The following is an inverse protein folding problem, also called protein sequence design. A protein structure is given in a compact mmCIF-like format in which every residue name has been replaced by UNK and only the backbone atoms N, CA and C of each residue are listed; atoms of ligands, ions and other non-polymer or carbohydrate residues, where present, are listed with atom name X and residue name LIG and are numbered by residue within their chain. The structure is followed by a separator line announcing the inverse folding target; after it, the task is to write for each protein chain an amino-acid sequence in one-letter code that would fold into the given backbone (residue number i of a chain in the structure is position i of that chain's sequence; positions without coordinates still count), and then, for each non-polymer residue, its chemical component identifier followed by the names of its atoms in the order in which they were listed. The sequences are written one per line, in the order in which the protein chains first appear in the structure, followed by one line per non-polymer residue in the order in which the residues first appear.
data_IF_912497674435
#
_entry.id   IF_912497674435
#
_cell.length_a   1.000
_cell.length_b   1.000
_cell.length_c   1.000
_cell.angle_alpha   90.00
_cell.angle_beta   90.00
_cell.angle_gamma   90.00
#
_symmetry.space_group_name_H-M   'P 1'
#
loop_
_entity.id
_entity.type
_entity.pdbx_description
1 polymer ?
#
# COMPACT_ATOMS: atom_id res chain seq x y z
N UNK A 1 -19.91 51.55 -5.82
CA UNK A 1 -19.92 49.88 -6.85
C UNK A 1 -18.80 49.47 -6.94
N UNK A 2 -18.90 48.45 -6.09
CA UNK A 2 -17.55 47.33 -6.45
C UNK A 2 -17.97 45.98 -7.08
N UNK A 3 -17.26 45.60 -8.30
CA UNK A 3 -17.12 44.65 -8.60
C UNK A 3 -16.75 43.39 -8.07
N UNK A 4 -17.54 42.06 -7.98
CA UNK A 4 -17.34 40.69 -7.59
C UNK A 4 -16.85 40.25 -8.48
N UNK A 5 -15.63 39.62 -8.35
CA UNK A 5 -14.38 38.84 -9.24
C UNK A 5 -15.04 37.32 -8.49
N UNK A 6 -15.57 36.52 -9.02
CA UNK A 6 -15.87 35.02 -8.32
C UNK A 6 -14.67 34.01 -8.71
N UNK A 7 -14.22 33.76 -8.28
CA UNK A 7 -13.01 32.58 -8.51
C UNK A 7 -13.99 31.74 -7.76
N UNK A 8 -13.96 30.25 -9.09
CA UNK A 8 -14.11 29.39 -8.60
C UNK A 8 -13.41 27.84 -8.71
N UNK A 9 -13.24 27.26 -7.55
CA UNK A 9 -12.22 26.13 -7.63
C UNK A 9 -13.16 25.04 -7.81
N UNK A 10 -12.31 24.38 -8.92
CA UNK A 10 -13.05 23.03 -9.01
C UNK A 10 -11.87 22.42 -8.56
N UNK A 11 -12.20 21.63 -7.65
CA UNK A 11 -11.49 20.18 -6.90
C UNK A 11 -12.01 19.19 -7.15
N UNK A 12 -11.43 18.53 -7.85
CA UNK A 12 -11.67 16.69 -8.45
C UNK A 12 -11.37 15.94 -7.34
N UNK A 13 -12.07 15.20 -6.56
CA UNK A 13 -11.86 14.34 -5.86
C UNK A 13 -11.76 12.70 -6.62
N UNK A 14 -10.62 12.63 -7.32
CA UNK A 14 -10.32 10.52 -7.39
C UNK A 14 -10.65 9.77 -6.33
N UNK A 15 -11.50 9.07 -6.21
CA UNK A 15 -12.04 8.12 -5.24
C UNK A 15 -10.69 7.00 -5.79
N UNK A 16 -9.89 6.53 -5.21
CA UNK A 16 -9.10 5.31 -5.01
C UNK A 16 -10.09 4.17 -4.43
N UNK A 17 -10.33 3.19 -5.36
CA UNK A 17 -10.42 2.33 -4.98
C UNK A 17 -9.33 1.33 -5.02
N UNK A 18 -8.81 0.64 -4.03
CA UNK A 18 -7.73 -0.41 -4.02
C UNK A 18 -8.51 -1.58 -4.48
N UNK A 19 -8.13 -1.99 -5.58
CA UNK A 19 -8.54 -3.51 -5.39
C UNK A 19 -7.12 -3.72 -5.37
N UNK A 20 -6.34 -4.59 -4.43
CA UNK A 20 -5.33 -5.65 -4.20
C UNK A 20 -5.68 -7.03 -4.25
N UNK A 21 -5.63 -8.04 -5.11
CA UNK A 21 -5.11 -9.01 -5.03
C UNK A 21 -5.54 -9.48 -6.22
N UNK A 22 -4.62 -10.01 -7.29
CA UNK A 22 -4.49 -10.94 -8.49
C UNK A 22 -5.08 -12.34 -7.85
N UNK A 23 -6.17 -13.16 -7.67
CA UNK A 23 -6.59 -14.52 -7.80
C UNK A 23 -7.94 -14.29 -8.26
N UNK A 24 -7.43 -14.51 -9.22
CA UNK A 24 -8.53 -14.59 -10.57
C UNK A 24 -9.09 -15.89 -10.30
N UNK A 25 -10.60 -16.36 -9.07
CA UNK A 25 -11.42 -17.30 -8.69
C UNK A 25 -12.24 -17.36 -10.04
N UNK A 26 -12.18 -18.47 -10.53
CA UNK A 26 -13.48 -18.53 -11.02
C UNK A 26 -14.20 -19.22 -10.37
N UNK A 27 -15.68 -18.14 -10.53
CA UNK A 27 -16.51 -18.22 -9.50
C UNK A 27 -18.08 -19.38 -9.92
N UNK A 28 -17.37 -20.29 -10.47
CA UNK A 28 -17.97 -21.61 -11.00
C UNK A 28 -17.91 -22.84 -10.92
N UNK A 29 -17.22 -23.05 -9.79
CA UNK A 29 -17.43 -24.92 -9.21
C UNK A 29 -16.36 -25.16 -8.08
N UNK A 30 -17.04 -25.82 -7.01
CA UNK A 30 -16.71 -26.43 -5.93
C UNK A 30 -15.20 -26.90 -5.37
N UNK A 31 -15.01 -26.99 -4.03
CA UNK A 31 -14.53 -27.79 -3.77
C UNK A 31 -12.74 -28.11 -3.65
N UNK A 32 -12.52 -27.76 -2.07
CA UNK A 32 -11.10 -28.68 -1.68
C UNK A 32 -11.40 -28.64 -0.39
N UNK A 33 -11.59 -29.96 0.09
CA UNK A 33 -11.09 -30.36 1.56
C UNK A 33 -9.69 -30.02 1.93
N UNK A 34 -9.36 -29.52 2.79
CA UNK A 34 -8.77 -30.48 4.41
C UNK A 34 -9.13 -29.66 5.11
N UNK A 35 -8.82 -30.25 6.24
CA UNK A 35 -9.11 -29.76 7.76
C UNK A 35 -8.44 -29.74 8.66
N UNK A 36 -8.00 -28.41 9.35
CA UNK A 36 -7.56 -27.96 10.39
C UNK A 36 -7.24 -26.40 10.50
N UNK A 37 -8.40 -25.99 10.84
CA UNK A 37 -8.45 -24.36 11.59
C UNK A 37 -9.64 -24.17 12.19
N UNK A 38 -10.13 -24.47 13.25
CA UNK A 38 -11.07 -24.36 14.44
C UNK A 38 -11.74 -23.25 14.80
N UNK A 39 -12.87 -22.42 14.48
CA UNK A 39 -13.63 -21.47 15.03
C UNK A 39 -13.63 -20.36 14.68
N UNK A 40 -14.30 -20.09 13.18
CA UNK A 40 -14.68 -18.67 13.04
C UNK A 40 -15.72 -18.43 12.11
N UNK A 41 -16.91 -19.23 11.72
CA UNK A 41 -18.04 -19.28 10.95
C UNK A 41 -18.57 -17.76 10.82
N UNK A 42 -18.58 -16.98 10.12
CA UNK A 42 -19.43 -16.21 9.26
C UNK A 42 -20.53 -16.78 8.63
N UNK A 43 -21.92 -17.19 9.32
CA UNK A 43 -23.00 -17.25 8.91
C UNK A 43 -23.63 -16.45 7.65
N UNK A 44 -23.69 -16.74 6.58
CA UNK A 44 -24.45 -16.12 5.45
C UNK A 44 -25.98 -15.94 5.34
N UNK A 45 -26.60 -16.61 6.51
CA UNK A 45 -28.02 -16.70 6.17
C UNK A 45 -28.67 -15.33 7.23
N UNK A 46 -28.25 -13.63 7.49
CA UNK A 46 -28.93 -12.52 7.61
C UNK A 46 -29.59 -12.42 6.25
N UNK A 47 -31.32 -12.40 6.93
CA UNK A 47 -31.88 -11.84 5.52
C UNK A 47 -32.27 -10.29 6.03
N UNK A 48 -31.97 -9.24 5.22
CA UNK A 48 -32.37 -7.75 5.10
C UNK A 48 -33.49 -7.73 6.51
N UNK A 49 -32.89 -7.18 7.57
CA UNK A 49 -33.83 -6.66 8.60
C UNK A 49 -33.92 -5.24 8.64
N UNK A 50 -35.14 -4.70 8.30
CA UNK A 50 -35.52 -2.93 8.18
C UNK A 50 -34.66 -2.90 9.48
N UNK A 51 -33.37 -1.56 9.32
CA UNK A 51 -32.85 -1.01 10.44
C UNK A 51 -33.50 0.26 10.26
N UNK A 52 -34.54 0.72 11.22
CA UNK A 52 -34.85 2.02 11.22
C UNK A 52 -33.55 2.32 11.62
N UNK A 53 -33.61 3.56 11.23
CA UNK A 53 -32.65 4.80 11.43
C UNK A 53 -32.99 5.31 12.94
N UNK A 54 -31.95 5.20 13.43
CA UNK A 54 -31.74 6.37 14.87
C UNK A 54 -30.36 6.06 15.31
N UNK A 55 -30.29 7.64 15.30
CA UNK A 55 -29.32 8.27 16.19
C UNK A 55 -27.49 8.69 15.06
N UNK A 56 -27.85 9.36 14.55
CA UNK A 56 -27.12 10.90 14.68
C UNK A 56 -25.44 11.08 14.80
N UNK A 57 -25.01 9.95 15.03
CA UNK A 57 -23.42 10.16 15.02
C UNK A 57 -22.39 10.63 13.68
N UNK A 58 -22.92 10.20 12.72
CA UNK A 58 -22.15 10.50 11.23
C UNK A 58 -22.67 11.92 10.64
N UNK A 59 -23.97 12.40 11.03
CA UNK A 59 -24.62 13.52 10.44
C UNK A 59 -23.99 14.74 10.88
N UNK A 60 -23.31 14.66 11.92
CA UNK A 60 -22.75 15.72 13.06
C UNK A 60 -21.57 16.78 12.12
N UNK A 61 -20.81 15.76 11.41
CA UNK A 61 -19.12 15.61 11.17
C UNK A 61 -18.91 16.42 9.62
N UNK A 62 -19.96 15.75 8.58
CA UNK A 62 -20.44 15.75 7.36
C UNK A 62 -20.58 17.04 6.56
N UNK A 63 -20.27 18.30 5.97
CA UNK A 63 -20.77 19.40 5.30
C UNK A 63 -21.98 18.70 4.03
N UNK A 64 -23.18 18.82 4.64
CA UNK A 64 -24.40 18.14 3.98
C UNK A 64 -24.38 18.57 2.18
N UNK A 65 -23.23 19.05 1.85
CA UNK A 65 -22.81 19.59 0.21
C UNK A 65 -21.94 18.07 -0.12
N UNK A 66 -22.09 16.91 0.52
CA UNK A 66 -21.63 15.49 -0.02
C UNK A 66 -22.38 15.22 -0.53
N UNK A 67 -23.87 15.48 -0.21
CA UNK A 67 -25.05 14.11 -0.90
C UNK A 67 -24.98 14.66 -2.21
N UNK A 68 -25.19 16.00 -2.89
CA UNK A 68 -25.00 16.22 -4.23
C UNK A 68 -24.28 15.41 -5.13
N UNK A 69 -22.93 15.13 -4.84
CA UNK A 69 -21.90 14.43 -5.16
C UNK A 69 -22.28 12.48 -5.50
N UNK A 70 -23.12 12.71 -5.09
CA UNK A 70 -23.38 11.08 -4.87
C UNK A 70 -24.48 10.84 -5.96
N UNK A 71 -24.94 11.94 -6.91
CA UNK A 71 -25.89 11.47 -7.94
C UNK A 71 -25.55 11.26 -9.24
N UNK A 72 -24.19 11.09 -9.48
CA UNK A 72 -23.61 10.82 -10.82
C UNK A 72 -22.71 9.43 -10.61
N UNK A 73 -22.97 8.48 -10.85
CA UNK A 73 -23.07 7.83 -12.17
C UNK A 73 -24.17 6.45 -11.55
N UNK A 74 -25.29 6.55 -11.95
CA UNK A 74 -26.20 4.99 -12.22
C UNK A 74 -25.96 4.04 -13.44
N UNK A 75 -25.25 4.42 -14.31
CA UNK A 75 -25.34 3.53 -15.43
C UNK A 75 -24.13 3.32 -16.01
N UNK A 76 -23.06 3.34 -15.50
CA UNK A 76 -21.60 2.67 -16.14
C UNK A 76 -21.20 1.27 -16.38
N UNK A 77 -21.40 0.89 -17.51
CA UNK A 77 -21.12 -0.92 -17.86
C UNK A 77 -19.62 -0.50 -18.13
N UNK A 78 -18.84 -1.53 -18.35
CA UNK A 78 -17.82 -1.14 -18.83
C UNK A 78 -17.03 -2.69 -19.67
N UNK A 79 -16.70 -2.15 -20.11
CA UNK A 79 -16.31 -2.81 -21.61
C UNK A 79 -14.94 -3.55 -21.85
N UNK A 80 -14.34 -4.40 -21.75
CA UNK A 80 -12.86 -5.00 -22.11
C UNK A 80 -12.75 -4.24 -23.46
N UNK A 81 -11.79 -3.62 -23.62
CA UNK A 81 -11.34 -3.36 -24.63
C UNK A 81 -10.13 -4.29 -25.29
N UNK A 82 -10.85 -4.68 -26.54
CA UNK A 82 -9.75 -6.24 -27.00
C UNK A 82 -8.94 -5.30 -27.85
N UNK A 83 -7.74 -6.18 -27.45
CA UNK A 83 -6.15 -6.07 -28.03
C UNK A 83 -5.05 -4.87 -27.30
N UNK A 84 -6.03 -4.17 -25.88
CA UNK A 84 -5.34 -3.40 -25.38
C UNK A 84 -5.18 -3.84 -23.89
N UNK A 85 -3.79 -3.28 -23.42
CA UNK A 85 -2.91 -2.85 -24.15
C UNK A 85 -2.40 -4.09 -25.26
N UNK A 86 -1.55 -3.37 -26.14
CA UNK A 86 -0.92 -4.04 -27.10
C UNK A 86 -0.18 -5.37 -26.63
N UNK A 87 -1.13 -6.45 -27.42
CA UNK A 87 -0.86 -7.79 -27.02
C UNK A 87 0.59 -8.61 -27.43
N UNK A 88 1.07 -7.85 -28.24
CA UNK A 88 2.95 -8.26 -28.29
C UNK A 88 3.43 -7.95 -27.16
N UNK A 89 2.84 -7.04 -26.14
CA UNK A 89 4.15 -6.31 -25.05
C UNK A 89 3.94 -7.53 -24.41
N UNK A 90 5.32 -7.55 -23.81
CA UNK A 90 5.26 -9.16 -22.96
C UNK A 90 5.81 -8.59 -21.48
N UNK A 91 4.67 -8.65 -20.63
CA UNK A 91 4.93 -8.41 -18.90
C UNK A 91 5.53 -9.24 -18.46
N UNK A 92 5.85 -8.66 -17.18
CA UNK A 92 5.75 -9.66 -16.08
C UNK A 92 4.84 -10.06 -14.79
N UNK A 93 4.70 -10.24 -13.58
CA UNK A 93 3.57 -9.36 -12.70
C UNK A 93 3.37 -8.22 -12.73
N UNK A 94 2.40 -8.29 -12.84
CA UNK A 94 1.79 -6.46 -12.61
C UNK A 94 1.43 -5.99 -11.22
N UNK A 95 2.09 -5.21 -10.70
CA UNK A 95 1.93 -4.70 -9.61
C UNK A 95 1.51 -3.66 -8.94
N UNK A 96 1.42 -2.87 -10.17
CA UNK A 96 0.93 -1.32 -9.99
C UNK A 96 0.75 -0.88 -11.04
N UNK A 97 -0.42 0.39 -11.30
CA UNK A 97 -1.13 1.23 -12.33
C UNK A 97 -1.33 2.68 -11.99
N UNK A 98 -0.54 3.67 -12.76
CA UNK A 98 -1.66 5.11 -12.50
C UNK A 98 -1.65 5.69 -13.84
N UNK A 99 -1.71 6.93 -13.55
CA UNK A 99 -2.17 7.65 -15.05
C UNK A 99 -0.75 8.71 -14.79
N UNK A 100 -0.41 8.78 -15.99
CA UNK A 100 0.55 10.18 -16.30
C UNK A 100 -0.14 11.49 -16.14
N UNK A 101 0.42 12.84 -16.58
CA UNK A 101 -0.61 13.91 -16.39
C UNK A 101 -1.12 14.12 -17.91
N UNK A 102 -0.96 13.45 -18.88
CA UNK A 102 -0.72 13.22 -20.67
C UNK A 102 -1.96 12.19 -20.41
N UNK A 103 -2.65 11.27 -19.62
CA UNK A 103 -3.33 10.63 -19.36
C UNK A 103 -3.12 9.67 -20.11
N UNK A 104 -2.01 8.94 -20.01
CA UNK A 104 -1.34 8.05 -20.07
C UNK A 104 -1.00 6.78 -19.44
N UNK A 105 -1.38 5.72 -19.33
CA UNK A 105 -1.54 4.17 -18.65
C UNK A 105 0.03 4.24 -18.22
N UNK A 106 0.42 4.25 -16.90
CA UNK A 106 1.87 3.92 -16.00
C UNK A 106 1.91 2.30 -15.37
N UNK A 107 2.50 1.50 -16.04
CA UNK A 107 2.14 0.45 -15.36
C UNK A 107 4.15 0.29 -14.66
N UNK A 108 4.01 -0.42 -13.55
CA UNK A 108 5.05 -0.96 -13.19
C UNK A 108 4.97 -2.56 -12.58
N UNK A 109 5.77 -3.30 -13.59
CA UNK A 109 6.10 -4.67 -13.15
C UNK A 109 7.21 -5.70 -12.82
N UNK A 110 7.28 -6.71 -12.54
CA UNK A 110 8.62 -7.46 -12.26
C UNK A 110 9.19 -8.09 -12.83
N UNK A 111 9.39 -7.47 -14.65
CA UNK A 111 9.87 -8.15 -15.68
C UNK A 111 9.89 -9.89 -15.40
N UNK A 112 10.82 -10.37 -15.24
CA UNK A 112 10.77 -11.75 -14.87
C UNK A 112 10.63 -11.89 -13.99
N UNK A 113 11.16 -11.48 -12.59
CA UNK A 113 10.87 -11.59 -11.69
C UNK A 113 9.57 -12.38 -10.89
N UNK A 114 9.43 -13.27 -10.54
CA UNK A 114 8.02 -13.68 -9.28
C UNK A 114 8.11 -13.53 -8.08
N UNK A 115 7.36 -12.77 -7.76
CA UNK A 115 6.96 -13.38 -6.31
C UNK A 115 6.28 -14.09 -5.99
N UNK A 116 6.94 -15.07 -4.96
CA UNK A 116 6.41 -16.40 -4.44
C UNK A 116 6.80 -16.31 -2.89
N UNK A 117 6.22 -18.09 -2.54
CA UNK A 117 6.93 -18.09 -1.03
C UNK A 117 8.09 -18.31 -1.14
N UNK A 118 8.64 -18.57 -2.04
CA UNK A 118 10.45 -18.09 -1.70
C UNK A 118 11.09 -17.49 -1.99
N UNK A 119 10.70 -16.26 -1.91
CA UNK A 119 10.75 -15.06 -2.91
C UNK A 119 11.87 -14.32 -1.32
N UNK A 120 10.71 -14.77 -0.07
CA UNK A 120 12.01 -14.14 1.14
C UNK A 120 12.31 -15.23 2.08
N UNK A 121 13.31 -15.25 2.95
CA UNK A 121 13.60 -15.83 3.86
C UNK A 121 12.34 -15.56 5.04
N UNK A 122 11.78 -16.17 5.94
CA UNK A 122 10.84 -16.25 7.31
C UNK A 122 11.13 -15.25 8.10
N UNK A 123 12.67 -14.53 8.13
CA UNK A 123 12.52 -12.71 8.95
C UNK A 123 12.50 -11.69 7.67
N UNK A 124 11.96 -11.86 6.41
CA UNK A 124 11.46 -10.99 5.61
C UNK A 124 12.57 -10.80 4.62
N UNK A 125 14.44 -11.64 4.68
CA UNK A 125 15.31 -11.14 3.51
C UNK A 125 15.00 -11.62 2.41
N UNK A 126 14.84 -10.61 1.60
CA UNK A 126 15.23 -11.26 0.12
C UNK A 126 16.15 -12.42 -0.34
N UNK A 127 15.96 -13.50 -1.10
CA UNK A 127 16.51 -14.56 -0.94
C UNK A 127 17.52 -14.25 -2.35
N UNK A 128 16.82 -13.54 -3.77
CA UNK A 128 17.92 -13.55 -5.00
C UNK A 128 18.24 -11.92 -4.83
N UNK A 129 19.12 -11.53 -3.56
CA UNK A 129 20.32 -10.82 -3.95
C UNK A 129 21.28 -10.76 -5.44
N UNK A 130 21.46 -12.09 -5.10
CA UNK A 130 22.81 -12.48 -5.99
C UNK A 130 22.39 -12.25 -7.48
N UNK A 131 20.78 -12.40 -8.27
CA UNK A 131 20.31 -12.07 -9.18
C UNK A 131 20.73 -10.33 -9.66
N UNK A 132 21.04 -9.64 -9.07
CA UNK A 132 21.17 -8.51 -8.98
C UNK A 132 19.65 -7.58 -9.36
N UNK A 133 19.36 -6.61 -9.91
CA UNK A 133 18.49 -5.11 -10.06
C UNK A 133 17.77 -6.27 -11.73
N UNK A 134 16.66 -5.98 -11.96
CA UNK A 134 15.67 -6.68 -12.91
C UNK A 134 16.30 -6.02 -14.41
N UNK A 135 16.68 -6.42 -15.28
CA UNK A 135 17.64 -5.81 -16.20
C UNK A 135 17.11 -5.13 -17.20
N UNK A 136 15.89 -5.85 -17.40
CA UNK A 136 14.91 -4.89 -18.65
C UNK A 136 13.88 -4.33 -17.82
N UNK A 137 13.58 -2.95 -19.04
CA UNK A 137 12.46 -2.10 -18.04
C UNK A 137 11.32 -2.86 -16.96
N UNK A 138 11.00 -2.05 -16.33
CA UNK A 138 10.16 -2.35 -15.59
C UNK A 138 9.08 -1.41 -15.13
N UNK A 139 9.06 -0.36 -16.20
CA UNK A 139 7.51 0.64 -15.88
C UNK A 139 7.58 1.05 -17.44
N UNK A 140 6.20 0.69 -17.77
CA UNK A 140 6.04 0.76 -19.28
C UNK A 140 4.86 2.07 -19.11
N UNK A 141 4.79 3.31 -20.06
CA UNK A 141 3.69 3.92 -20.16
C UNK A 141 3.56 3.46 -21.52
N UNK A 142 1.92 3.12 -21.80
CA UNK A 142 1.03 3.19 -22.94
C UNK A 142 -0.44 3.95 -23.06
N UNK A 143 -0.32 4.20 -24.42
CA UNK A 143 -1.07 5.52 -25.02
C UNK A 143 -2.57 5.15 -24.27
N UNK A 144 -3.52 5.67 -24.01
CA UNK A 144 -4.52 5.61 -23.29
C UNK A 144 -5.78 4.65 -24.48
N UNK A 145 -5.33 5.22 -25.72
CA UNK A 145 -6.25 5.46 -26.64
C UNK A 145 -5.69 4.10 -27.86
N UNK A 146 -4.63 4.00 -28.11
CA UNK A 146 -4.19 3.18 -29.00
C UNK A 146 -3.51 1.65 -28.06
N UNK A 147 -3.19 1.92 -26.88
CA UNK A 147 -2.56 0.74 -26.40
C UNK A 147 -1.22 0.28 -26.93
N UNK A 148 -0.52 1.04 -27.48
CA UNK A 148 1.12 1.51 -28.11
C UNK A 148 1.59 1.59 -27.02
N UNK A 149 3.10 1.35 -26.70
CA UNK A 149 4.14 1.35 -25.95
C UNK A 149 4.30 3.24 -25.99
N UNK A 150 4.24 4.16 -25.27
CA UNK A 150 5.13 5.48 -25.23
C UNK A 150 6.59 5.32 -24.75
N UNK A 151 7.00 4.95 -23.54
CA UNK A 151 8.17 4.49 -23.00
C UNK A 151 8.22 4.26 -22.02
N UNK A 152 9.56 3.63 -22.12
CA UNK A 152 9.71 2.80 -21.25
C UNK A 152 11.05 2.92 -19.71
N UNK A 153 11.23 2.75 -19.01
CA UNK A 153 12.38 2.89 -17.92
C UNK A 153 12.47 1.80 -17.02
N UNK A 154 13.35 2.11 -16.25
CA UNK A 154 13.42 1.14 -14.65
C UNK A 154 13.99 -0.04 -15.12
N UNK A 155 15.08 -0.18 -16.43
CA UNK A 155 16.21 -0.83 -16.31
C UNK A 155 17.20 -0.95 -14.87
N UNK A 156 17.96 -2.10 -14.53
CA UNK A 156 18.86 -2.22 -13.66
C UNK A 156 18.28 -1.36 -12.38
N UNK A 157 17.49 -1.12 -11.91
CA UNK A 157 17.01 -0.18 -10.59
C UNK A 157 16.56 -0.67 -9.44
N UNK A 158 15.09 -1.66 -9.92
CA UNK A 158 14.20 -2.33 -8.88
C UNK A 158 14.34 -3.82 -8.77
N UNK A 159 14.42 -4.43 -7.72
CA UNK A 159 14.46 -6.08 -7.01
C UNK A 159 13.06 -6.74 -7.35
N UNK A 160 12.18 -5.46 -6.39
CA UNK A 160 10.77 -6.38 -6.22
C UNK A 160 9.76 -4.98 -6.52
N UNK A 161 9.27 -4.86 -7.85
CA UNK A 161 8.13 -3.63 -7.73
C UNK A 161 7.29 -4.13 -7.62
N UNK A 162 6.58 -3.29 -6.42
CA UNK A 162 5.32 -3.64 -5.87
C UNK A 162 4.30 -1.91 -6.36
N UNK A 163 4.66 -0.67 -5.32
CA UNK A 163 3.55 0.65 -5.68
C UNK A 163 4.38 0.93 -6.92
N UNK A 164 3.05 2.24 -7.39
CA UNK A 164 3.65 3.06 -8.36
C UNK A 164 2.39 4.40 -8.31
N UNK A 165 2.66 5.29 -8.00
CA UNK A 165 1.65 6.62 -8.21
C UNK A 165 2.51 7.59 -8.67
N UNK A 166 1.92 8.39 -9.94
CA UNK A 166 2.21 9.70 -10.25
C UNK A 166 1.95 10.78 -10.20
N UNK A 167 2.72 11.74 -9.27
CA UNK A 167 2.00 13.14 -8.73
C UNK A 167 1.25 13.94 -9.40
N UNK A 168 0.77 15.20 -8.73
CA UNK A 168 0.18 16.28 -9.79
C UNK A 168 1.53 17.05 -10.76
N UNK A 169 3.02 16.94 -10.48
CA UNK A 169 3.43 17.84 -10.92
C UNK A 169 4.35 16.19 -12.04
N UNK A 170 3.83 15.08 -12.43
CA UNK A 170 3.95 13.98 -13.02
C UNK A 170 5.40 13.13 -12.89
N UNK A 171 5.95 14.01 -11.26
CA UNK A 171 7.12 12.75 -10.52
C UNK A 171 6.51 11.31 -10.48
N UNK A 172 7.32 10.60 -10.71
CA UNK A 172 6.65 8.65 -10.28
C UNK A 172 7.41 8.54 -8.88
N UNK A 173 6.48 7.75 -8.24
CA UNK A 173 6.45 7.25 -6.65
C UNK A 173 6.32 6.11 -7.14
N UNK A 174 7.53 5.38 -6.75
CA UNK A 174 7.39 4.03 -6.76
C UNK A 174 8.15 3.11 -5.02
N UNK A 175 7.32 2.19 -4.85
CA UNK A 175 7.86 0.78 -3.94
C UNK A 175 8.48 0.01 -4.20
N UNK A 176 9.74 -0.69 -3.70
CA UNK A 176 10.46 -2.12 -4.03
C UNK A 176 10.73 -3.18 -2.38
N UNK A 177 9.65 -4.04 -2.83
CA UNK A 177 9.65 -4.21 -1.38
C UNK A 177 10.82 -5.74 -1.03
N UNK A 178 12.14 -5.86 -1.99
CA UNK A 178 12.97 -6.42 -2.01
C UNK A 178 13.81 -5.51 -1.28
N UNK A 179 14.28 -3.98 -1.98
CA UNK A 179 14.99 -3.06 -1.38
C UNK A 179 14.55 -2.78 0.13
N UNK A 180 13.07 -2.56 0.57
CA UNK A 180 12.54 -2.04 1.33
C UNK A 180 12.52 -0.51 1.41
N UNK A 181 12.27 -0.75 0.01
CA UNK A 181 12.39 1.40 -0.15
C UNK A 181 11.67 1.89 -1.02
N UNK A 182 11.39 3.34 -1.11
CA UNK A 182 10.37 4.03 -1.69
C UNK A 182 11.66 5.32 -2.59
N UNK A 183 11.28 5.13 -3.50
CA UNK A 183 11.39 6.29 -4.70
C UNK A 183 10.87 7.41 -5.34
N UNK A 184 11.62 8.53 -5.58
CA UNK A 184 10.65 9.52 -6.49
C UNK A 184 11.23 9.79 -7.72
N UNK A 185 10.90 9.45 -8.99
CA UNK A 185 11.51 10.15 -10.08
C UNK A 185 11.15 11.20 -10.71
N UNK A 186 11.89 11.65 -11.33
CA UNK A 186 11.40 12.84 -11.98
C UNK A 186 10.24 12.55 -13.20
N UNK A 187 9.12 13.58 -13.53
CA UNK A 187 8.43 13.28 -14.65
C UNK A 187 9.22 12.43 -16.16
N UNK A 188 8.73 11.09 -16.55
CA UNK A 188 9.19 10.35 -17.47
C UNK A 188 10.08 9.69 -17.11
N UNK A 189 10.11 9.19 -15.89
CA UNK A 189 11.35 8.82 -14.95
C UNK A 189 12.83 9.04 -15.24
N UNK A 190 13.31 7.88 -14.89
CA UNK A 190 15.04 7.98 -15.00
C UNK A 190 15.95 7.51 -14.44
N UNK A 191 17.17 7.53 -14.81
CA UNK A 191 18.35 6.20 -13.73
C UNK A 191 18.66 6.73 -12.48
N UNK A 192 18.24 7.82 -12.29
CA UNK A 192 18.55 7.78 -10.56
C UNK A 192 17.41 8.85 -10.26
N UNK A 193 16.88 8.69 -8.51
CA UNK A 193 15.59 8.93 -7.93
C UNK A 193 15.92 10.70 -7.94
N UNK A 194 14.98 11.27 -7.29
CA UNK A 194 15.10 12.46 -6.91
C UNK A 194 14.68 12.75 -5.37
N UNK A 195 14.61 11.46 -4.65
CA UNK A 195 14.53 10.80 -3.31
C UNK A 195 14.21 9.50 -3.12
N UNK A 196 15.39 9.03 -1.93
CA UNK A 196 15.05 7.64 -1.52
C UNK A 196 14.79 7.67 -0.28
N UNK A 197 14.21 6.83 0.32
CA UNK A 197 13.64 6.84 1.71
C UNK A 197 14.03 5.06 1.86
N UNK A 198 14.60 4.48 3.24
CA UNK A 198 14.73 3.72 4.07
C UNK A 198 15.97 3.27 3.30
N UNK A 199 16.28 2.36 3.95
CA UNK A 199 18.09 1.46 3.49
C UNK A 199 17.94 0.27 2.27
N UNK A 200 18.52 -0.10 1.51
CA UNK A 200 18.49 -1.00 0.77
C UNK A 200 18.75 -2.31 1.14
N UNK A 201 17.98 -3.09 1.34
CA UNK A 201 17.62 -4.44 1.81
C UNK A 201 17.42 -4.64 3.73
N UNK A 202 17.72 -3.42 4.14
CA UNK A 202 17.57 -3.47 5.73
C UNK A 202 16.04 -3.04 6.31
N UNK A 203 15.40 -4.06 7.13
CA UNK A 203 14.15 -4.01 7.55
C UNK A 203 13.99 -3.36 9.19
N UNK A 204 14.32 -2.71 9.65
CA UNK A 204 14.42 -2.34 10.71
C UNK A 204 13.06 -1.28 11.12
N UNK A 205 12.56 -1.77 12.55
CA UNK A 205 11.46 -0.52 12.80
C UNK A 205 11.60 0.80 13.25
N UNK A 206 12.16 1.30 12.93
CA UNK A 206 12.23 2.86 12.97
C UNK A 206 11.28 3.81 12.26
N UNK A 207 11.70 5.21 12.20
CA UNK A 207 11.18 6.31 11.22
C UNK A 207 12.03 6.08 9.81
N UNK A 208 13.17 5.84 9.80
CA UNK A 208 13.72 5.57 8.46
C UNK A 208 13.90 4.33 7.55
N UNK A 209 13.48 3.47 8.31
CA UNK A 209 13.37 1.91 7.39
C UNK A 209 11.91 1.94 7.09
N UNK A 210 11.91 0.67 6.16
CA UNK A 210 10.83 0.30 5.64
C UNK A 210 10.63 -1.53 5.98
N UNK A 211 9.66 -1.76 6.24
CA UNK A 211 9.58 -3.58 5.83
C UNK A 211 8.07 -4.46 5.11
N UNK A 212 8.95 -4.02 3.56
CA UNK A 212 8.44 -4.30 2.16
C UNK A 212 7.21 -2.91 2.09
N UNK A 213 7.24 -1.83 2.33
CA UNK A 213 6.47 -0.59 1.97
C UNK A 213 5.80 -1.06 0.45
N UNK A 214 4.46 -0.82 0.48
CA UNK A 214 3.01 -1.34 -0.84
C UNK A 214 2.64 -0.07 -1.05
N UNK A 215 2.85 1.35 -0.66
CA UNK A 215 2.08 2.38 -1.91
C UNK A 215 2.40 3.76 -1.12
N UNK A 216 2.53 4.52 -2.22
CA UNK A 216 2.76 5.74 -1.78
C UNK A 216 1.33 7.08 -2.16
N UNK A 217 1.13 7.74 -1.15
CA UNK A 217 -0.44 9.07 -1.47
C UNK A 217 0.18 10.30 -1.59
N UNK A 218 0.12 11.22 -1.94
CA UNK A 218 1.24 12.83 -2.33
C UNK A 218 -0.06 13.53 -2.08
N UNK A 219 0.00 14.67 -1.29
CA UNK A 219 -1.22 15.86 -1.28
C UNK A 219 -0.68 16.71 -1.31
N UNK A 220 -1.57 17.43 -1.98
CA UNK A 220 -1.41 18.84 -3.19
C UNK A 220 0.00 19.46 -2.94
N UNK A 221 0.44 19.68 -1.41
CA UNK A 221 1.16 20.48 -0.82
C UNK A 221 3.03 19.80 -1.13
N UNK A 222 2.42 18.60 -1.58
CA UNK A 222 3.91 18.03 -1.93
C UNK A 222 4.23 16.84 0.05
N UNK A 223 3.34 16.88 0.81
CA UNK A 223 3.87 15.86 2.22
C UNK A 223 2.82 14.91 1.49
N UNK A 224 3.66 13.50 1.79
CA UNK A 224 3.09 12.22 1.24
C UNK A 224 3.01 11.13 2.10
N UNK A 225 2.62 9.97 1.97
CA UNK A 225 1.87 9.22 2.86
C UNK A 225 2.94 7.56 2.16
N UNK A 226 3.12 6.72 3.68
CA UNK A 226 4.03 5.55 2.58
C UNK A 226 3.24 4.64 3.50
N UNK A 227 2.29 3.36 2.80
CA UNK A 227 1.85 1.95 3.66
C UNK A 227 3.11 1.53 3.84
N UNK A 228 3.26 1.09 4.98
CA UNK A 228 4.68 -0.02 5.20
C UNK A 228 3.54 -0.91 5.75
N UNK A 229 3.65 -2.52 4.99
CA UNK A 229 2.42 -3.20 5.52
C UNK A 229 2.59 -4.49 5.46
N UNK A 230 3.09 -4.87 4.52
CA UNK A 230 4.18 -6.79 4.49
C UNK A 230 4.18 -7.45 6.15
N UNK A 231 5.41 -6.46 6.45
CA UNK A 231 5.88 -7.19 7.52
C UNK A 231 5.70 -5.94 9.01
N UNK A 232 5.25 -4.98 8.51
CA UNK A 232 4.90 -3.88 9.51
C UNK A 232 3.30 -3.84 9.67
N UNK A 233 2.83 -2.73 10.20
CA UNK A 233 1.15 -1.79 10.34
C UNK A 233 1.32 -1.10 10.77
N UNK A 234 1.65 0.06 9.63
CA UNK A 234 1.64 1.70 9.95
C UNK A 234 1.60 2.34 8.73
N UNK A 235 1.28 3.50 8.89
CA UNK A 235 1.23 4.40 7.88
C UNK A 235 2.36 5.80 8.26
N UNK A 236 3.15 5.94 7.49
CA UNK A 236 4.11 6.89 7.94
C UNK A 236 3.98 8.07 7.33
N UNK A 237 3.89 9.78 7.57
CA UNK A 237 3.50 10.91 7.28
C UNK A 237 5.20 11.67 6.40
N UNK A 238 5.53 11.99 5.50
CA UNK A 238 6.47 12.35 5.49
C UNK A 238 5.95 14.07 4.77
N UNK A 239 7.06 15.32 4.99
CA UNK A 239 7.14 16.13 4.34
C UNK A 239 7.60 16.03 2.84
N UNK A 240 7.31 17.20 2.10
CA UNK A 240 7.96 17.13 0.48
C UNK A 240 9.26 16.75 0.43
N UNK A 241 10.13 17.22 1.51
CA UNK A 241 11.55 17.08 1.20
C UNK A 241 11.54 15.30 1.72
N UNK A 242 11.04 14.74 2.18
CA UNK A 242 10.95 13.22 2.91
C UNK A 242 11.55 13.33 4.07
N UNK A 243 11.23 14.46 5.00
CA UNK A 243 11.63 14.59 6.15
C UNK A 243 10.32 13.88 6.93
N UNK A 244 10.52 13.18 7.83
CA UNK A 244 9.09 12.43 8.91
C UNK A 244 8.82 13.24 9.91
N UNK A 245 7.52 13.01 9.54
CA UNK A 245 6.52 13.74 10.30
C UNK A 245 5.94 13.31 11.63
N UNK A 246 5.20 11.97 11.23
CA UNK A 246 4.42 11.18 12.47
C UNK A 246 4.06 9.83 11.68
N UNK A 247 3.68 8.82 12.64
CA UNK A 247 2.99 7.49 12.32
C UNK A 247 1.50 7.14 12.96
N UNK A 248 0.98 6.42 12.09
CA UNK A 248 0.24 5.52 13.07
C UNK A 248 -0.35 4.29 12.82
N UNK A 249 -1.31 3.36 13.12
CA UNK A 249 -1.33 2.24 13.09
C UNK A 249 -0.04 1.19 13.78
N UNK A 250 -0.79 -0.02 14.24
CA UNK A 250 0.41 -1.03 15.24
C UNK A 250 -0.13 -2.23 14.58
N UNK A 251 0.92 -3.36 14.77
CA UNK A 251 0.34 -4.93 15.08
C UNK A 251 -0.20 -4.87 16.19
N UNK A 252 -1.26 -5.81 16.67
CA UNK A 252 -1.50 -5.56 18.22
C UNK A 252 -0.93 -7.21 18.89
N UNK A 253 0.07 -7.81 18.21
CA UNK A 253 1.28 -8.50 18.61
C UNK A 253 2.19 -7.52 19.30
N UNK A 254 2.80 -6.77 19.05
CA UNK A 254 3.54 -5.96 19.93
C UNK A 254 3.51 -5.32 20.33
N UNK A 255 2.23 -4.82 20.81
CA UNK A 255 1.85 -4.09 21.81
C UNK A 255 1.43 -5.00 23.35
N UNK A 256 1.47 -6.24 23.05
CA UNK A 256 1.32 -8.00 24.31
C UNK A 256 2.76 -7.56 24.67
N UNK A 257 4.17 -8.03 23.66
CA UNK A 257 5.03 -8.07 23.86
C UNK A 257 5.89 -7.19 24.41
N UNK A 258 5.49 -5.80 24.16
CA UNK A 258 5.76 -4.54 25.12
C UNK A 258 5.37 -4.36 26.13
N UNK A 259 3.95 -4.85 26.90
CA UNK A 259 3.52 -4.71 27.50
C UNK A 259 3.75 -5.57 28.86
N UNK A 260 3.96 -7.23 28.06
CA UNK A 260 4.42 -8.23 28.81
C UNK A 260 6.26 -7.44 29.86
N UNK A 261 6.98 -7.08 28.54
CA UNK A 261 8.08 -6.98 29.24
C UNK A 261 8.49 -6.06 29.89
N UNK A 262 7.37 -4.80 30.04
CA UNK A 262 7.41 -3.55 30.99
C UNK A 262 7.01 -4.00 32.42
N UNK A 263 5.70 -5.35 32.42
CA UNK A 263 5.21 -5.61 33.28
C UNK A 263 6.53 -6.68 34.53
N UNK A 264 7.46 -7.49 33.43
CA UNK A 264 8.45 -8.22 33.96
C UNK A 264 9.69 -7.44 34.32
N UNK A 265 9.88 -6.27 34.18
CA UNK A 265 10.54 -5.32 34.54
C UNK A 265 9.96 -4.44 35.49
N UNK A 266 9.10 -4.03 36.22
CA UNK A 266 8.52 -3.83 37.08
C UNK A 266 8.43 -4.20 37.97
N UNK A 267 8.53 -5.46 38.52
CA UNK A 267 8.58 -6.88 39.58
C UNK A 267 9.82 -6.16 40.54
N UNK A 268 9.75 -5.72 41.78
CA UNK A 268 10.52 -5.66 42.35
C UNK A 268 10.89 -7.57 43.38
N UNK A 269 11.90 -8.00 42.82
CA UNK A 269 12.01 -9.15 43.48
C UNK A 269 12.55 -8.75 45.18
N UNK A 270 11.49 -8.51 45.74
CA UNK A 270 11.58 -8.08 47.37
C UNK A 270 10.32 -9.17 48.22
N UNK A 271 9.86 -10.10 47.53
CA UNK A 271 9.45 -10.99 48.34
C UNK A 271 9.77 -12.81 48.69
N UNK A 272 10.97 -12.72 48.73
CA UNK A 272 11.98 -14.25 48.76
C UNK A 272 12.47 -14.56 50.43
N UNK A 273 12.75 -13.26 50.82
CA UNK A 273 13.60 -13.62 52.21
C UNK A 273 13.16 -13.38 53.60
N UNK A 274 11.64 -14.35 53.66
CA UNK A 274 11.53 -14.20 55.21
C UNK A 274 10.28 -15.62 55.27
N UNK A 275 10.69 -16.28 55.17
CA UNK A 275 10.01 -17.48 55.73
C UNK A 275 11.16 -18.77 56.21
N UNK A 276 11.85 -18.88 57.01
CA UNK A 276 12.73 -19.63 57.69
C UNK A 276 12.90 -19.68 58.65
N UNK A 277 11.77 -19.72 60.04
CA UNK A 277 12.08 -20.41 61.22
C UNK A 277 10.91 -21.10 60.90
N UNK A 278 11.22 -23.02 61.59
CA UNK A 278 11.43 -23.17 62.65
C UNK A 278 10.06 -23.67 63.48
N UNK A 279 10.48 -25.43 63.14
CA UNK A 279 10.24 -26.66 63.65
C UNK A 279 10.51 -27.58 63.74
N UNK A 280 11.53 -27.54 64.70
CA UNK A 280 12.27 -29.11 65.21
C UNK A 280 11.59 -28.58 66.93
N UNK A 281 10.82 -29.71 67.26
CA UNK A 281 10.72 -30.61 68.03
C UNK A 281 9.38 -31.26 68.36
#
# INVERSE_FOLDING_TARGET
MPFYLGVFIFVSLSAVHLSATGYEHDLKSRRWLNDEDSIGTFSSNLKPADIEETSDYASQLWPSKSRQYLRASKNSSYNIVENWPDPSKRLGQLSAVSFDADGNIVVFHRGERVWDGNSFQSNNVFNQRDLGPIAQPTVVVFNTSSGLVVHEWGSNLFYLPHGLTVDSTNNVWVTDVALHQVFKFPPGGGSKPLLTLGVAFVLVFDNDHFCKPTAVAIMSNGDFFVSDGYCNSRILKYDKNGKFLMQWGRNAFQDLALKVCVHLLHEPVQQMASKSHFFKN
#
